data_IF_257090226364
#
_entry.id   IF_257090226364
#
_cell.length_a   1.000
_cell.length_b   1.000
_cell.length_c   1.000
_cell.angle_alpha   90.00
_cell.angle_beta   90.00
_cell.angle_gamma   90.00
#
_symmetry.space_group_name_H-M   'P 1'
#
loop_
_entity.id
_entity.type
_entity.pdbx_description
1 polymer ?
#
# COMPACT_ATOMS: atom_id res chain seq x y z
N UNK A 1 0.92 4.16 -21.42
CA UNK A 1 0.36 3.57 -21.62
C UNK A 1 0.29 2.56 -20.88
N UNK A 2 -1.06 1.55 -20.19
CA UNK A 2 -1.12 0.59 -19.39
C UNK A 2 -0.82 -0.86 -20.06
N UNK A 3 0.55 -1.22 -19.53
CA UNK A 3 0.90 -2.61 -20.44
C UNK A 3 -0.27 -3.50 -20.46
N UNK A 4 -0.53 -3.77 -21.40
CA UNK A 4 -1.56 -5.09 -21.26
C UNK A 4 -1.24 -6.25 -21.48
N UNK A 5 -1.36 -6.99 -20.19
CA UNK A 5 -0.65 -7.99 -19.39
C UNK A 5 -1.32 -8.99 -20.47
N UNK A 6 -0.73 -9.98 -21.12
CA UNK A 6 -0.64 -11.42 -21.81
C UNK A 6 -1.22 -11.96 -21.29
N UNK A 7 -0.73 -12.27 -19.87
CA UNK A 7 -1.51 -13.78 -19.15
C UNK A 7 -2.38 -13.23 -18.43
N UNK A 8 -2.47 -12.13 -17.54
CA UNK A 8 -3.58 -11.12 -16.83
C UNK A 8 -4.91 -10.19 -17.20
N UNK A 9 -6.12 -10.70 -16.81
CA UNK A 9 -7.00 -9.52 -17.42
C UNK A 9 -7.49 -8.89 -16.19
N UNK A 10 -7.91 -7.53 -16.44
CA UNK A 10 -8.11 -6.60 -15.23
C UNK A 10 -9.52 -6.70 -15.38
N UNK A 11 -10.61 -6.88 -14.09
CA UNK A 11 -11.69 -6.84 -14.02
C UNK A 11 -12.06 -5.36 -14.14
N UNK A 12 -13.57 -5.41 -13.95
CA UNK A 12 -13.86 -4.00 -13.83
C UNK A 12 -14.08 -3.18 -12.03
N UNK A 13 -13.89 -4.48 -11.48
CA UNK A 13 -13.98 -4.07 -9.91
C UNK A 13 -12.40 -3.48 -9.88
N UNK A 14 -11.34 -3.58 -10.54
CA UNK A 14 -10.22 -3.63 -10.18
C UNK A 14 -9.32 -5.41 -9.55
N UNK A 15 -10.23 -5.89 -9.85
CA UNK A 15 -9.83 -7.21 -9.34
C UNK A 15 -8.76 -7.86 -10.37
N UNK A 16 -8.26 -8.61 -10.32
CA UNK A 16 -7.26 -9.41 -11.68
C UNK A 16 -7.74 -11.22 -11.90
N UNK A 17 -7.80 -11.56 -12.88
CA UNK A 17 -8.12 -12.83 -13.33
C UNK A 17 -6.98 -13.44 -14.67
N UNK A 18 -6.89 -14.61 -14.58
CA UNK A 18 -6.05 -15.03 -15.70
C UNK A 18 -7.39 -15.31 -16.63
N UNK A 19 -6.34 -14.65 -17.89
CA UNK A 19 -7.07 -14.91 -19.11
C UNK A 19 -7.26 -16.09 -18.85
N UNK A 20 -8.63 -16.43 -19.85
CA UNK A 20 -9.17 -17.64 -20.39
C UNK A 20 -8.53 -18.62 -21.37
N UNK A 21 -8.21 -19.52 -22.40
CA UNK A 21 -7.39 -20.04 -23.35
C UNK A 21 -6.18 -19.93 -23.21
N UNK A 22 -5.09 -19.14 -22.53
CA UNK A 22 -4.09 -19.23 -22.13
C UNK A 22 -3.43 -20.22 -20.82
N UNK A 23 -2.39 -21.13 -21.92
CA UNK A 23 -1.66 -21.97 -21.42
C UNK A 23 -0.53 -22.54 -22.18
N UNK A 24 0.34 -23.05 -21.21
CA UNK A 24 1.85 -23.31 -21.55
C UNK A 24 2.00 -24.85 -21.93
N UNK A 25 2.94 -25.49 -23.12
CA UNK A 25 2.94 -26.64 -23.49
C UNK A 25 3.44 -27.63 -22.43
N UNK A 26 3.76 -27.17 -21.26
CA UNK A 26 4.05 -28.02 -20.10
C UNK A 26 2.98 -28.23 -18.88
N UNK A 27 1.97 -27.51 -19.06
CA UNK A 27 0.78 -27.70 -18.10
C UNK A 27 -0.67 -27.63 -19.11
N UNK A 28 -1.62 -28.20 -18.17
CA UNK A 28 -3.15 -28.27 -18.83
C UNK A 28 -3.23 -26.92 -18.24
N UNK A 29 -4.21 -26.51 -19.45
CA UNK A 29 -4.97 -25.10 -19.47
C UNK A 29 -5.36 -25.14 -17.59
N UNK A 30 -6.41 -25.91 -16.92
CA UNK A 30 -6.97 -25.57 -15.89
C UNK A 30 -5.26 -25.87 -14.43
N UNK A 31 -4.42 -26.36 -14.34
CA UNK A 31 -3.59 -26.51 -14.04
C UNK A 31 -2.57 -25.08 -13.92
N UNK A 32 -2.41 -24.43 -15.33
CA UNK A 32 -2.14 -23.14 -15.62
C UNK A 32 -2.88 -22.08 -14.59
N UNK A 33 -3.85 -22.09 -15.10
CA UNK A 33 -5.09 -21.04 -14.03
C UNK A 33 -4.85 -21.04 -12.78
N UNK A 34 -5.16 -22.27 -12.18
CA UNK A 34 -4.86 -22.57 -10.47
C UNK A 34 -3.72 -22.12 -10.51
N UNK A 35 -2.84 -22.50 -10.85
CA UNK A 35 -0.88 -21.97 -10.07
C UNK A 35 -0.94 -20.17 -10.57
N UNK A 36 -1.78 -19.64 -11.49
CA UNK A 36 -1.10 -18.34 -12.11
C UNK A 36 -2.25 -17.79 -11.10
N UNK A 37 -3.62 -17.91 -11.17
CA UNK A 37 -4.49 -17.54 -10.09
C UNK A 37 -4.02 -16.63 -8.71
N UNK A 38 -3.00 -17.67 -8.34
CA UNK A 38 -2.67 -17.51 -6.59
C UNK A 38 -1.72 -15.86 -6.53
N UNK A 39 -1.31 -15.57 -7.68
CA UNK A 39 -0.58 -14.04 -7.81
C UNK A 39 -2.09 -13.04 -8.06
N UNK A 40 -3.15 -13.12 -8.41
CA UNK A 40 -4.29 -12.33 -8.59
C UNK A 40 -4.46 -11.26 -7.79
N UNK A 41 -4.39 -12.21 -6.48
CA UNK A 41 -4.63 -11.07 -5.17
C UNK A 41 -3.28 -9.80 -5.00
N UNK A 42 -2.48 -10.70 -5.34
CA UNK A 42 -1.30 -9.12 -5.00
C UNK A 42 -1.13 -7.95 -6.01
N UNK A 43 -1.94 -8.68 -7.34
CA UNK A 43 -1.93 -7.31 -8.26
C UNK A 43 -3.12 -6.91 -7.71
N UNK A 44 -4.00 -6.99 -7.08
CA UNK A 44 -5.37 -6.27 -6.58
C UNK A 44 -4.37 -5.69 -5.10
N UNK A 45 -4.12 -5.88 -4.48
CA UNK A 45 -3.25 -5.23 -3.59
C UNK A 45 -2.46 -4.25 -4.09
N UNK A 46 -1.39 -3.95 -4.94
CA UNK A 46 -0.51 -3.32 -5.42
C UNK A 46 -1.61 -2.20 -6.06
N UNK A 47 -2.73 -2.43 -6.53
CA UNK A 47 -3.57 -1.25 -7.60
C UNK A 47 -4.28 -0.54 -6.37
N UNK A 48 -5.04 -1.37 -5.31
CA UNK A 48 -5.34 -0.78 -4.23
C UNK A 48 -4.33 0.49 -3.64
N UNK A 49 -3.26 0.24 -3.45
CA UNK A 49 -2.46 0.88 -2.87
C UNK A 49 -2.28 2.21 -4.24
N UNK A 50 -1.94 1.88 -5.41
CA UNK A 50 -1.67 2.52 -6.38
C UNK A 50 -2.90 3.60 -6.28
N UNK A 51 -4.01 3.38 -6.27
CA UNK A 51 -5.35 4.23 -6.22
C UNK A 51 -5.27 4.87 -5.11
N UNK A 52 -4.93 4.57 -4.10
CA UNK A 52 -5.45 5.30 -2.93
C UNK A 52 -4.33 6.48 -2.84
N UNK A 53 -2.70 6.47 -3.76
CA UNK A 53 -2.47 7.53 -3.96
C UNK A 53 -2.90 8.63 -5.14
N UNK A 54 -3.68 8.05 -5.97
CA UNK A 54 -3.93 8.37 -7.52
C UNK A 54 -5.21 9.68 -6.42
N UNK A 55 -6.43 8.77 -5.74
CA UNK A 55 -7.05 9.90 -5.03
C UNK A 55 -6.63 10.79 -4.10
N UNK A 56 -5.35 10.63 -4.03
CA UNK A 56 -4.75 11.87 -3.33
C UNK A 56 -4.46 12.78 -3.87
N UNK A 57 -4.01 12.80 -5.02
CA UNK A 57 -3.93 13.51 -6.01
C UNK A 57 -5.29 14.01 -6.59
N UNK A 58 -5.87 12.90 -7.16
CA UNK A 58 -7.57 13.70 -7.63
C UNK A 58 -7.74 14.55 -6.74
N UNK A 59 -7.77 14.49 -5.39
CA UNK A 59 -8.21 15.97 -3.96
C UNK A 59 -7.75 16.98 -4.82
N UNK A 60 -6.94 16.87 -4.97
CA UNK A 60 -5.51 18.25 -5.15
C UNK A 60 -6.22 18.73 -6.58
N UNK A 61 -6.24 18.20 -7.34
CA UNK A 61 -7.05 18.38 -9.09
C UNK A 61 -8.54 19.21 -8.73
N UNK A 62 -9.19 18.62 -7.87
CA UNK A 62 -10.27 19.18 -7.34
C UNK A 62 -10.43 20.70 -6.25
N UNK A 63 -9.28 21.03 -6.39
CA UNK A 63 -9.01 21.99 -5.00
C UNK A 63 -9.78 21.51 -3.68
N UNK A 64 -9.15 20.45 -3.37
CA UNK A 64 -9.27 19.56 -2.21
C UNK A 64 -8.07 19.43 -1.29
N UNK A 65 -7.88 20.03 -0.19
CA UNK A 65 -6.42 19.56 0.30
C UNK A 65 -6.45 18.54 1.51
N UNK A 66 -6.17 17.10 0.97
CA UNK A 66 -5.96 16.01 2.55
C UNK A 66 -5.53 16.04 3.61
N UNK A 67 -5.52 15.84 4.77
CA UNK A 67 -4.82 16.45 5.41
C UNK A 67 -3.36 16.06 5.37
N UNK A 68 -2.38 17.14 5.99
CA UNK A 68 -1.26 16.42 5.58
C UNK A 68 -0.66 15.23 6.39
N UNK A 69 -1.37 15.21 7.68
CA UNK A 69 -1.11 13.87 8.51
C UNK A 69 -1.48 12.18 7.40
N UNK A 70 -2.45 12.30 6.51
CA UNK A 70 -2.94 11.69 5.25
C UNK A 70 -1.28 11.05 4.56
N UNK A 71 -0.84 12.32 4.10
CA UNK A 71 0.17 12.60 3.08
C UNK A 71 1.51 11.96 3.42
N UNK A 72 1.90 12.29 4.65
CA UNK A 72 3.14 11.41 5.81
C UNK A 72 2.78 9.84 6.05
N UNK A 73 1.79 9.53 5.92
CA UNK A 73 1.24 8.19 5.71
C UNK A 73 1.45 7.90 4.44
N UNK A 74 0.78 8.13 3.38
CA UNK A 74 1.32 8.14 1.88
C UNK A 74 2.68 7.75 1.78
N UNK A 75 3.20 8.81 2.34
CA UNK A 75 4.65 9.38 1.90
C UNK A 75 5.34 7.75 2.38
N UNK A 76 5.43 7.19 3.89
CA UNK A 76 5.61 6.62 4.34
C UNK A 76 5.52 5.04 4.02
N UNK A 77 4.55 4.44 3.51
CA UNK A 77 3.41 3.58 3.18
C UNK A 77 4.19 3.02 1.64
N UNK A 78 4.45 4.75 0.90
CA UNK A 78 5.61 4.50 -0.71
C UNK A 78 6.48 3.83 -0.46
N UNK A 79 7.01 4.07 0.29
CA UNK A 79 8.74 4.01 1.11
C UNK A 79 8.94 2.28 1.25
N UNK A 80 7.63 1.93 1.80
CA UNK A 80 7.68 0.23 2.52
C UNK A 80 7.65 -0.40 1.03
N UNK A 81 6.31 -0.24 0.32
CA UNK A 81 6.24 -0.62 -1.24
C UNK A 81 7.43 -0.49 -1.87
N UNK A 82 8.27 0.39 -2.16
CA UNK A 82 9.29 0.74 -3.16
C UNK A 82 10.22 -0.21 -2.66
N UNK A 83 10.63 -0.51 -1.40
CA UNK A 83 11.54 -1.94 -0.89
C UNK A 83 10.99 -3.33 -1.64
N UNK A 84 9.44 -3.61 -1.42
CA UNK A 84 9.35 -4.31 -2.21
C UNK A 84 9.31 -4.63 -3.67
N UNK A 85 9.45 -3.19 -3.90
CA UNK A 85 9.31 -3.42 -5.84
C UNK A 85 11.18 -3.56 -6.36
N UNK A 86 11.89 -2.61 -5.55
CA UNK A 86 12.88 -3.14 -5.17
C UNK A 86 13.65 -4.47 -5.28
N UNK A 87 13.43 -5.35 -4.56
CA UNK A 87 13.03 -6.89 -4.68
C UNK A 87 13.39 -7.45 -6.02
N UNK A 88 11.98 -6.91 -6.33
CA UNK A 88 10.99 -7.24 -7.51
C UNK A 88 11.94 -7.38 -8.71
N UNK A 89 12.32 -6.41 -8.60
CA UNK A 89 13.49 -5.44 -10.04
C UNK A 89 14.63 -6.67 -9.78
N UNK A 90 15.35 -6.69 -8.52
CA UNK A 90 16.16 -7.60 -8.32
C UNK A 90 16.05 -9.18 -8.79
N UNK A 91 15.20 -9.90 -8.64
CA UNK A 91 14.61 -11.24 -9.41
C UNK A 91 14.49 -10.79 -10.80
N UNK A 92 14.10 -10.06 -10.86
CA UNK A 92 13.69 -9.66 -12.43
C UNK A 92 15.34 -9.94 -13.16
N UNK A 93 16.14 -9.01 -12.14
CA UNK A 93 17.83 -9.36 -13.04
C UNK A 93 18.36 -10.15 -12.94
N UNK A 94 17.93 -11.54 -11.74
CA UNK A 94 18.58 -12.71 -11.61
C UNK A 94 18.23 -13.21 -12.99
N UNK A 95 16.94 -13.41 -13.35
CA UNK A 95 16.32 -13.92 -14.31
C UNK A 95 16.61 -13.97 -15.51
N UNK A 96 16.53 -12.54 -16.03
CA UNK A 96 17.35 -11.71 -17.20
C UNK A 96 18.83 -12.12 -17.38
N UNK A 97 19.66 -12.71 -16.77
CA UNK A 97 20.77 -13.05 -16.86
C UNK A 97 20.85 -14.18 -16.91
N UNK A 98 20.29 -15.43 -16.58
CA UNK A 98 19.77 -16.46 -17.23
C UNK A 98 20.62 -17.53 -16.57
N UNK A 99 21.76 -17.20 -15.47
CA UNK A 99 22.75 -18.03 -15.17
C UNK A 99 23.01 -19.25 -14.46
N UNK A 100 20.80 -19.67 -14.41
CA UNK A 100 20.95 -20.88 -13.25
C UNK A 100 19.20 -20.93 -14.26
N UNK A 101 18.79 -22.14 -13.84
CA UNK A 101 17.35 -22.76 -14.93
C UNK A 101 16.73 -21.94 -13.66
N UNK A 102 16.05 -20.96 -14.25
CA UNK A 102 14.79 -20.72 -13.67
C UNK A 102 13.18 -20.91 -13.89
N UNK A 103 12.78 -22.30 -12.87
CA UNK A 103 11.42 -22.28 -13.22
C UNK A 103 10.40 -21.17 -12.36
N UNK A 104 9.09 -21.95 -12.60
CA UNK A 104 7.81 -21.12 -12.16
C UNK A 104 7.81 -21.74 -10.31
N UNK A 105 8.18 -22.51 -10.17
CA UNK A 105 8.81 -22.78 -8.64
C UNK A 105 9.20 -21.88 -7.73
N UNK A 106 10.94 -22.07 -8.60
CA UNK A 106 11.75 -21.11 -7.90
C UNK A 106 11.81 -20.04 -8.01
N UNK A 107 10.71 -19.36 -8.80
CA UNK A 107 10.67 -17.87 -8.64
C UNK A 107 9.29 -17.55 -8.03
N UNK A 108 8.49 -18.69 -7.62
CA UNK A 108 7.82 -18.33 -7.23
C UNK A 108 8.07 -18.39 -5.13
N UNK A 109 8.58 -19.49 -5.19
CA UNK A 109 9.60 -19.34 -3.84
C UNK A 109 10.65 -18.13 -3.50
N UNK A 110 11.34 -17.48 -4.64
CA UNK A 110 12.25 -16.03 -4.74
C UNK A 110 10.92 -14.67 -4.32
N UNK A 111 9.77 -14.97 -5.14
CA UNK A 111 8.95 -14.08 -4.55
C UNK A 111 7.89 -13.90 -3.23
N UNK A 112 7.69 -14.78 -2.73
CA UNK A 112 6.93 -15.30 -1.59
C UNK A 112 7.24 -14.18 -0.32
N UNK A 113 8.90 -14.08 -0.20
CA UNK A 113 8.68 -13.23 1.31
C UNK A 113 8.52 -11.82 0.61
N UNK A 114 8.68 -11.61 -0.43
CA UNK A 114 8.61 -10.42 -0.69
C UNK A 114 6.80 -9.79 -0.89
N UNK A 115 5.98 -10.90 -1.50
CA UNK A 115 4.34 -10.54 -1.63
C UNK A 115 4.08 -10.92 -0.23
N UNK A 116 4.55 -11.57 1.01
CA UNK A 116 3.86 -11.85 2.20
C UNK A 116 4.25 -10.49 2.63
N UNK A 117 5.19 -9.47 2.27
CA UNK A 117 5.54 -8.57 3.17
C UNK A 117 4.23 -7.37 2.82
N UNK A 118 4.35 -7.46 0.92
CA UNK A 118 3.04 -6.79 0.39
C UNK A 118 1.85 -6.78 1.11
N UNK A 119 1.39 -8.26 1.42
CA UNK A 119 0.24 -8.75 2.06
C UNK A 119 0.07 -7.88 3.27
N UNK A 120 1.17 -8.17 3.97
CA UNK A 120 1.24 -7.26 5.31
C UNK A 120 0.33 -5.85 5.31
N UNK A 121 1.34 -5.51 4.27
CA UNK A 121 1.31 -3.83 3.90
C UNK A 121 -0.37 -3.54 3.98
N UNK A 122 -0.73 -4.13 2.68
CA UNK A 122 -2.57 -4.03 2.26
C UNK A 122 -3.59 -4.36 3.38
N UNK A 123 -3.43 -5.34 4.30
CA UNK A 123 -3.47 -5.66 5.34
C UNK A 123 -4.04 -4.30 6.18
N UNK A 124 -3.14 -3.87 6.62
CA UNK A 124 -2.82 -2.53 6.98
C UNK A 124 -3.16 -1.49 6.72
N UNK A 125 -2.83 -1.19 5.59
CA UNK A 125 -3.49 -0.32 4.91
C UNK A 125 -5.16 -0.01 4.85
N UNK A 126 -5.81 -1.41 4.92
CA UNK A 126 -7.10 -1.62 4.87
C UNK A 126 -7.85 -1.17 6.28
N UNK A 127 -6.92 -2.14 7.45
CA UNK A 127 -7.32 -1.69 8.51
C UNK A 127 -7.33 -0.40 9.13
N UNK A 128 -6.41 0.48 8.30
CA UNK A 128 -6.36 2.16 9.09
C UNK A 128 -6.99 2.72 8.27
N UNK A 129 -7.50 2.33 6.97
CA UNK A 129 -7.80 3.59 5.71
C UNK A 129 -9.00 3.33 6.08
N UNK A 130 -10.17 4.10 6.31
CA UNK A 130 -11.61 4.06 6.15
C UNK A 130 -12.13 4.29 4.91
N UNK A 131 -12.61 3.48 4.15
CA UNK A 131 -13.24 3.51 3.03
C UNK A 131 -14.83 4.78 2.41
N UNK A 132 -15.14 5.01 4.10
CA UNK A 132 -16.09 5.89 4.17
C UNK A 132 -15.91 7.34 3.85
N UNK A 133 -16.35 8.00 3.31
CA UNK A 133 -16.35 9.69 3.01
C UNK A 133 -16.57 10.26 4.39
N UNK A 134 -15.73 10.48 5.09
CA UNK A 134 -15.24 11.74 6.03
C UNK A 134 -15.03 13.04 5.13
N UNK A 135 -16.16 13.47 6.05
CA UNK A 135 -16.10 15.36 5.12
C UNK A 135 -15.20 16.09 6.00
N UNK A 136 -14.96 15.64 7.61
CA UNK A 136 -14.13 16.60 8.22
C UNK A 136 -12.30 16.08 8.22
N UNK A 137 -11.46 17.15 7.82
CA UNK A 137 -10.10 16.46 7.91
C UNK A 137 -9.61 16.14 9.48
N UNK A 138 -9.91 16.32 10.50
CA UNK A 138 -9.55 16.38 11.71
C UNK A 138 -10.02 14.75 11.86
N UNK A 139 -10.94 14.88 11.65
CA UNK A 139 -11.86 13.09 12.01
C UNK A 139 -10.95 12.02 11.30
N UNK A 140 -10.57 12.32 10.12
CA UNK A 140 -9.84 11.59 9.28
C UNK A 140 -8.12 11.12 10.17
N UNK A 141 -7.57 12.24 10.26
CA UNK A 141 -6.01 12.36 10.86
C UNK A 141 -6.73 11.44 12.38
N UNK A 142 -7.53 11.72 13.33
CA UNK A 142 -7.57 11.00 14.40
C UNK A 142 -8.01 9.95 14.07
N UNK A 143 -8.98 9.25 13.32
CA UNK A 143 -8.98 7.93 13.09
C UNK A 143 -7.83 7.23 12.53
N UNK A 144 -7.23 7.56 11.27
CA UNK A 144 -6.07 7.54 10.85
C UNK A 144 -4.97 6.75 11.99
N UNK A 145 -4.82 7.50 13.23
CA UNK A 145 -3.70 7.65 13.89
C UNK A 145 -4.35 6.66 15.28
N UNK A 146 -5.55 6.94 15.19
CA UNK A 146 -5.97 5.31 16.55
C UNK A 146 -6.19 4.80 15.91
N UNK A 147 -5.86 4.25 14.78
CA UNK A 147 -5.80 3.16 13.79
C UNK A 147 -4.94 2.19 14.31
N UNK A 148 -4.01 2.94 13.24
CA UNK A 148 -2.38 2.53 13.13
C UNK A 148 -1.95 2.58 14.98
N UNK A 149 -2.21 3.04 15.99
CA UNK A 149 -2.06 2.76 17.46
C UNK A 149 -2.80 1.50 17.54
N UNK A 150 -3.84 1.12 17.45
CA UNK A 150 -4.52 -0.06 17.79
C UNK A 150 -3.83 -1.25 17.06
N UNK A 151 -3.44 -0.98 15.78
CA UNK A 151 -2.70 -2.08 14.94
C UNK A 151 -1.62 -2.38 15.08
N UNK A 152 -0.96 -1.18 15.66
CA UNK A 152 0.41 -1.37 16.60
C UNK A 152 0.17 -2.16 17.91
N UNK A 153 -0.47 -2.18 18.81
CA UNK A 153 -1.05 -2.43 20.18
C UNK A 153 -1.59 -3.86 19.89
N UNK A 154 -2.58 -4.02 18.96
CA UNK A 154 -3.01 -5.75 19.15
C UNK A 154 -2.14 -6.68 18.00
N UNK A 155 -0.94 -5.97 17.16
CA UNK A 155 -0.04 -7.10 16.45
C UNK A 155 0.94 -7.97 17.57
N UNK A 156 0.28 -9.14 17.41
CA UNK A 156 1.33 -10.63 17.69
C UNK A 156 2.55 -10.45 16.68
N UNK A 157 2.45 -9.73 15.64
CA UNK A 157 3.63 -10.02 14.80
C UNK A 157 4.63 -8.66 14.54
N UNK A 158 5.74 -9.34 15.17
CA UNK A 158 7.01 -8.09 15.16
C UNK A 158 6.62 -7.31 13.91
N UNK A 159 7.19 -7.93 12.70
CA UNK A 159 7.00 -7.45 11.41
C UNK A 159 5.80 -6.23 10.84
N UNK A 160 4.87 -7.45 10.94
CA UNK A 160 3.58 -6.22 11.14
C UNK A 160 3.87 -4.60 12.21
N UNK A 161 3.83 -5.20 13.52
CA UNK A 161 4.17 -3.71 14.51
C UNK A 161 5.15 -3.31 14.08
N UNK A 162 6.36 -3.36 13.37
CA UNK A 162 7.29 -2.47 12.92
C UNK A 162 6.89 -1.48 12.15
N UNK A 163 5.86 -2.15 10.89
CA UNK A 163 5.50 -1.06 9.84
C UNK A 163 4.10 -0.55 10.47
N UNK A 164 3.46 -0.66 10.99
CA UNK A 164 2.55 0.16 12.15
C UNK A 164 2.92 1.36 13.03
N UNK A 165 4.22 1.37 13.79
CA UNK A 165 4.82 2.05 14.54
C UNK A 165 5.45 3.17 13.20
N UNK A 166 6.17 2.36 12.38
CA UNK A 166 6.83 3.49 11.22
C UNK A 166 5.82 4.34 10.80
N UNK A 167 4.87 3.91 10.01
CA UNK A 167 3.76 4.81 9.27
C UNK A 167 2.80 5.13 10.78
N UNK A 168 2.88 5.03 11.73
CA UNK A 168 2.14 5.42 12.83
C UNK A 168 3.67 7.26 13.33
N UNK A 169 4.12 7.09 13.58
CA UNK A 169 5.44 8.28 13.68
C UNK A 169 5.61 8.92 12.77
N UNK A 170 6.03 8.47 11.55
CA UNK A 170 5.77 9.44 10.36
C UNK A 170 4.73 10.26 10.24
N UNK A 171 3.38 9.92 10.48
CA UNK A 171 2.08 10.29 10.55
C UNK A 171 1.86 10.90 11.72
N UNK A 172 2.30 10.99 12.83
CA UNK A 172 2.29 11.74 14.25
C UNK A 172 3.20 12.96 14.11
N UNK A 173 4.31 12.77 13.40
CA UNK A 173 5.32 13.98 13.30
C UNK A 173 4.89 15.12 12.82
N UNK A 174 3.44 15.21 11.78
CA UNK A 174 2.79 16.57 11.42
C UNK A 174 1.85 16.92 12.55
N UNK A 175 1.47 15.93 13.57
CA UNK A 175 0.74 16.48 14.76
C UNK A 175 1.57 17.01 15.60
N UNK A 176 2.73 16.46 15.60
CA UNK A 176 4.00 16.98 17.01
C UNK A 176 4.19 18.08 16.58
N UNK A 177 4.88 18.70 15.50
CA UNK A 177 5.19 19.84 14.78
C UNK A 177 3.97 20.54 14.92
N UNK A 178 2.35 21.11 14.80
CA UNK A 178 1.53 21.49 14.84
C UNK A 178 1.60 22.20 16.39
N UNK A 179 1.80 20.88 17.36
CA UNK A 179 1.67 21.02 18.92
C UNK A 179 3.08 21.95 19.01
N UNK A 180 4.60 21.67 18.60
CA UNK A 180 5.88 22.24 19.25
C UNK A 180 5.77 23.90 18.45
N UNK A 181 5.15 24.38 17.09
CA UNK A 181 4.79 25.91 16.39
C UNK A 181 3.76 25.94 17.65
N UNK A 182 2.67 25.80 18.14
CA UNK A 182 1.67 25.93 19.14
C UNK A 182 2.58 26.69 20.44
N UNK A 183 3.41 25.86 21.22
CA UNK A 183 3.72 26.18 22.29
C UNK A 183 5.08 27.13 22.29
N UNK A 184 6.01 26.44 21.17
CA UNK A 184 7.03 27.43 21.32
C UNK A 184 6.50 29.01 20.51
N UNK A 185 5.97 28.96 19.44
CA UNK A 185 5.18 30.61 18.75
C UNK A 185 4.46 31.15 19.24
N UNK A 186 3.27 30.70 20.24
CA UNK A 186 2.27 31.04 20.60
C UNK A 186 0.93 30.72 19.34
N UNK A 187 1.12 30.37 18.32
CA UNK A 187 0.49 29.98 17.15
C UNK A 187 -0.22 28.97 16.49
N UNK A 188 -1.55 28.61 16.67
CA UNK A 188 -1.72 27.35 16.42
C UNK A 188 -1.94 27.79 14.54
N UNK A 189 -0.96 26.95 13.95
CA UNK A 189 -0.67 27.09 12.37
C UNK A 189 -1.25 25.17 12.39
N UNK A 190 -2.84 25.75 11.61
CA UNK A 190 -2.98 24.15 11.26
C UNK A 190 -3.99 24.52 9.74
N UNK A 191 -3.33 24.45 8.70
CA UNK A 191 -3.49 24.60 7.49
C UNK A 191 -4.42 23.24 7.02
N UNK A 192 -4.84 22.88 7.32
CA UNK A 192 -5.83 21.65 6.71
C UNK A 192 -6.93 21.26 7.80
N UNK A 193 -7.07 21.85 9.06
CA UNK A 193 -8.32 21.67 9.72
C UNK A 193 -7.88 20.28 10.30
N UNK A 194 -6.65 20.09 10.91
CA UNK A 194 -6.95 18.24 11.10
C UNK A 194 -6.07 18.21 13.02
N UNK A 195 -6.13 19.28 13.31
CA UNK A 195 -6.08 19.00 14.61
C UNK A 195 -6.91 19.10 15.64
N UNK A 196 -7.14 18.64 16.67
CA UNK A 196 -7.97 18.58 17.34
C UNK A 196 -8.85 19.74 17.97
N UNK A 197 -8.07 20.61 18.63
CA UNK A 197 -7.96 21.64 18.59
C UNK A 197 -8.65 22.64 17.75
N UNK A 198 -9.81 23.17 17.37
CA UNK A 198 -10.30 24.29 16.45
C UNK A 198 -9.92 25.16 17.50
N UNK A 199 -9.67 26.87 16.44
CA UNK A 199 -9.57 28.09 16.98
C UNK A 199 -11.03 28.37 16.66
#
# INVERSE_FOLDING_TARGET
>A
IPMEMVIYQKKSDCTFVVRDNVSISSLTPFCFQSSFSTFCKYFSMIRRLQLFEQGLLELYNCGKYPPLTLEAYNSSMKQYYHIVKEKIIEIEGKVMKQCQINTYLTLSSDLEDCLMRLKTLDEIHRSVVSTEPEDLNWRKTYRLLTALYKEMENSSNRERANICASLYLSSLRVYLNIIDTWLSEGRLEDFRNEFLISK
#
